data_IF_815040137313
#
_entry.id   IF_815040137313
#
_cell.length_a   1.000
_cell.length_b   1.000
_cell.length_c   1.000
_cell.angle_alpha   90.00
_cell.angle_beta   90.00
_cell.angle_gamma   90.00
#
_symmetry.space_group_name_H-M   'P 1'
#
loop_
_entity.id
_entity.type
_entity.pdbx_description
1 polymer ?
#
# COMPACT_ATOMS: atom_id res chain seq x y z
N UNK A 1 11.72 -5.39 6.63
CA UNK A 1 11.84 -5.25 5.74
C UNK A 1 12.71 -6.73 5.24
N UNK A 2 12.23 -7.78 4.29
CA UNK A 2 13.52 -8.69 4.37
C UNK A 2 14.88 -8.03 3.99
N UNK A 3 15.80 -8.93 4.04
CA UNK A 3 16.92 -8.29 3.85
C UNK A 3 17.33 -7.66 2.45
N UNK A 4 18.14 -6.65 2.03
CA UNK A 4 18.10 -6.23 0.47
C UNK A 4 19.50 -7.12 0.08
N UNK A 5 19.35 -8.43 0.36
CA UNK A 5 20.04 -9.39 -0.50
C UNK A 5 20.14 -9.48 -1.95
N UNK A 6 21.20 -9.73 -2.85
CA UNK A 6 21.01 -9.86 -4.36
C UNK A 6 19.68 -10.84 -5.10
N UNK A 7 19.66 -12.07 -4.17
CA UNK A 7 18.44 -12.63 -4.32
C UNK A 7 17.25 -12.32 -4.51
N UNK A 8 17.02 -10.96 -3.24
CA UNK A 8 15.43 -10.31 -2.78
C UNK A 8 15.45 -9.61 -3.49
N UNK A 9 16.75 -8.92 -4.24
CA UNK A 9 16.92 -7.75 -5.47
C UNK A 9 15.54 -8.52 -6.67
N UNK A 10 16.65 -9.82 -6.97
CA UNK A 10 16.34 -10.32 -8.31
C UNK A 10 14.89 -10.72 -8.30
N UNK A 11 14.17 -11.31 -7.55
CA UNK A 11 12.87 -11.52 -7.14
C UNK A 11 12.31 -9.95 -7.12
N UNK A 12 12.73 -9.10 -6.74
CA UNK A 12 11.85 -7.50 -7.22
C UNK A 12 11.83 -7.08 -8.93
N UNK A 13 13.20 -7.87 -9.17
CA UNK A 13 13.03 -7.08 -10.59
C UNK A 13 12.24 -8.49 -11.63
N UNK A 14 12.34 -9.35 -11.61
CA UNK A 14 11.57 -10.35 -12.54
C UNK A 14 9.78 -9.67 -12.17
N UNK A 15 9.44 -9.29 -10.86
CA UNK A 15 8.12 -9.18 -10.82
C UNK A 15 8.15 -7.68 -11.54
N UNK A 16 8.74 -6.69 -11.73
CA UNK A 16 8.96 -5.55 -12.00
C UNK A 16 8.96 -5.49 -13.85
N UNK A 17 9.91 -6.67 -14.10
CA UNK A 17 10.17 -6.78 -15.46
C UNK A 17 8.76 -7.17 -16.06
N UNK A 18 7.71 -8.60 -15.01
CA UNK A 18 6.16 -9.14 -15.37
C UNK A 18 5.48 -7.65 -15.48
N UNK A 19 5.22 -6.66 -14.54
CA UNK A 19 5.03 -5.41 -14.29
C UNK A 19 5.17 -4.63 -14.43
N UNK A 20 5.54 -3.60 -15.23
CA UNK A 20 6.23 -2.61 -15.56
C UNK A 20 5.28 -1.12 -15.24
N UNK A 21 6.27 -0.75 -14.03
CA UNK A 21 5.42 0.91 -13.48
C UNK A 21 4.71 1.56 -14.84
N UNK A 22 3.47 1.79 -14.42
CA UNK A 22 2.52 2.67 -15.71
C UNK A 22 2.47 1.87 -16.77
N UNK A 23 2.65 0.33 -16.70
CA UNK A 23 1.71 0.07 -17.77
C UNK A 23 0.49 -0.23 -17.27
N UNK A 24 -0.86 -0.26 -18.91
CA UNK A 24 -2.16 -0.50 -18.50
C UNK A 24 -2.68 -1.66 -17.61
N UNK A 25 -2.05 -2.40 -17.79
CA UNK A 25 -2.57 -3.74 -17.27
C UNK A 25 -1.65 -4.32 -15.49
N UNK A 26 -0.73 -3.14 -15.27
CA UNK A 26 -0.36 -3.27 -13.55
C UNK A 26 -1.33 -1.96 -13.11
N UNK A 27 -1.57 -0.81 -13.98
CA UNK A 27 -2.69 -0.32 -12.87
C UNK A 27 -3.78 -1.40 -12.69
N UNK A 28 -4.90 -1.57 -14.03
CA UNK A 28 -5.58 -2.46 -13.79
C UNK A 28 -5.18 -3.68 -12.61
N UNK A 29 -4.52 -4.00 -12.50
CA UNK A 29 -4.05 -5.50 -11.16
C UNK A 29 -4.22 -4.65 -10.46
N UNK A 30 -3.37 -3.10 -9.85
CA UNK A 30 -3.16 -2.34 -9.28
C UNK A 30 -4.72 -2.02 -8.65
N UNK A 31 -5.53 -1.33 -9.76
CA UNK A 31 -6.80 -0.98 -9.26
C UNK A 31 -8.11 -2.30 -8.60
N UNK A 32 -7.29 -3.47 -8.93
CA UNK A 32 -8.40 -4.96 -8.39
C UNK A 32 -7.71 -4.96 -7.08
N UNK A 33 -6.72 -4.90 -6.64
CA UNK A 33 -6.03 -5.23 -5.43
C UNK A 33 -6.33 -4.25 -4.42
N UNK A 34 -6.58 -2.95 -4.73
CA UNK A 34 -7.67 -2.18 -4.00
C UNK A 34 -9.08 -2.12 -3.57
N UNK A 35 -9.36 -2.74 -4.23
CA UNK A 35 -11.05 -3.42 -4.00
C UNK A 35 -11.00 -4.75 -2.83
N UNK A 36 -9.65 -4.86 -2.54
CA UNK A 36 -9.48 -6.64 -1.53
C UNK A 36 -9.39 -5.59 -0.04
N UNK A 37 -10.62 -5.98 0.66
CA UNK A 37 -10.02 -5.74 2.50
C UNK A 37 -8.56 -6.10 2.89
N UNK A 38 -7.94 -4.99 2.89
CA UNK A 38 -6.61 -4.89 3.96
C UNK A 38 -6.67 -6.06 5.15
N UNK A 39 -7.75 -6.03 5.83
CA UNK A 39 -8.38 -7.10 7.21
C UNK A 39 -9.59 -7.48 6.95
N UNK A 40 -10.24 -8.23 7.66
CA UNK A 40 -11.58 -8.20 7.81
C UNK A 40 -11.77 -8.89 9.77
N UNK A 41 -12.05 -8.10 10.24
CA UNK A 41 -12.84 -8.53 11.81
C UNK A 41 -13.80 -9.04 11.76
N UNK A 42 -14.02 -10.25 12.22
CA UNK A 42 -15.30 -10.78 12.27
C UNK A 42 -15.80 -10.84 14.46
N UNK A 43 -15.21 -10.12 14.76
CA UNK A 43 -15.64 -10.00 16.09
C UNK A 43 -15.20 -11.27 16.79
N UNK A 44 -14.64 -12.13 16.27
CA UNK A 44 -13.61 -13.21 17.25
C UNK A 44 -12.61 -14.05 16.43
N UNK A 45 -12.16 -13.19 14.78
CA UNK A 45 -11.61 -14.30 14.55
C UNK A 45 -10.70 -12.62 13.30
N UNK A 46 -9.67 -12.76 12.85
CA UNK A 46 -9.48 -11.78 12.18
C UNK A 46 -8.55 -12.18 10.79
N UNK A 47 -8.84 -12.01 9.83
CA UNK A 47 -8.58 -12.47 8.30
C UNK A 47 -7.33 -10.98 7.93
N UNK A 48 -6.40 -11.50 7.35
CA UNK A 48 -5.22 -9.98 7.17
C UNK A 48 -4.91 -10.71 5.90
N UNK A 49 -4.97 -9.73 4.91
CA UNK A 49 -4.82 -9.66 3.34
C UNK A 49 -3.27 -9.62 3.21
N UNK A 50 -2.35 -8.39 3.94
CA UNK A 50 -1.34 -8.00 3.18
C UNK A 50 -0.48 -8.03 4.63
N UNK A 51 -0.87 -6.93 5.67
CA UNK A 51 -0.41 -6.75 7.04
C UNK A 51 -1.06 -6.73 8.07
N UNK A 52 -0.71 -7.01 9.41
CA UNK A 52 -1.26 -6.68 10.78
C UNK A 52 -0.24 -6.34 11.63
N UNK A 53 -0.08 -4.99 11.86
CA UNK A 53 0.71 -4.13 13.06
C UNK A 53 -0.40 -3.69 13.77
N UNK A 54 -0.86 -4.10 15.35
CA UNK A 54 -1.95 -2.76 15.78
C UNK A 54 -1.55 -1.39 15.46
N UNK A 55 -0.59 -1.43 15.97
CA UNK A 55 -0.12 0.20 16.04
C UNK A 55 -0.52 1.51 14.45
N UNK A 56 -0.07 0.30 13.38
CA UNK A 56 -0.23 1.10 12.28
C UNK A 56 -1.62 0.66 11.94
N UNK A 57 -2.32 0.12 12.20
CA UNK A 57 -3.76 -0.36 11.77
C UNK A 57 -5.00 0.35 12.30
N UNK A 58 -4.05 0.75 13.42
CA UNK A 58 -5.72 1.66 14.50
C UNK A 58 -5.90 3.02 13.74
N UNK A 59 -4.96 4.27 13.25
CA UNK A 59 -5.05 5.20 12.68
C UNK A 59 -6.01 4.57 11.53
N UNK A 60 -6.02 3.62 10.66
CA UNK A 60 -6.07 3.06 9.46
C UNK A 60 -7.70 2.57 9.79
N UNK A 61 -8.36 2.34 10.76
CA UNK A 61 -8.96 1.47 11.37
C UNK A 61 -10.17 2.69 11.95
N UNK A 62 -9.85 3.10 11.86
CA UNK A 62 -10.15 4.85 12.26
C UNK A 62 -10.76 5.30 10.84
N UNK A 63 -10.28 5.37 10.32
CA UNK A 63 -10.23 6.79 8.69
C UNK A 63 -11.35 5.03 7.79
N UNK A 64 -11.04 4.05 7.70
CA UNK A 64 -11.52 2.98 7.35
C UNK A 64 -11.94 1.79 7.88
N UNK A 65 -13.62 1.51 8.47
CA UNK A 65 -13.98 0.59 9.07
C UNK A 65 -14.47 -0.20 7.97
N UNK A 66 -14.54 -0.05 6.74
CA UNK A 66 -14.66 -1.36 5.67
C UNK A 66 -12.80 -1.73 5.89
N UNK A 67 -12.39 -1.64 5.77
CA UNK A 67 -10.89 -2.33 5.72
C UNK A 67 -10.26 -2.47 4.13
N UNK A 68 -10.80 -1.38 3.45
CA UNK A 68 -10.57 -1.05 2.35
C UNK A 68 -9.58 0.34 2.34
N UNK A 69 -8.59 -0.06 1.35
CA UNK A 69 -7.34 0.97 0.96
C UNK A 69 -7.91 2.02 -0.02
N UNK A 70 -7.45 2.99 -0.24
CA UNK A 70 -7.36 4.46 -1.22
C UNK A 70 -6.04 4.17 -1.47
N UNK A 71 -5.46 4.69 -2.82
CA UNK A 71 -4.24 5.04 -3.00
C UNK A 71 -3.42 5.87 -2.12
N UNK A 72 -3.89 6.91 -1.04
CA UNK A 72 -3.25 7.60 0.05
C UNK A 72 -2.81 6.99 1.05
N UNK A 73 -3.08 5.96 1.35
CA UNK A 73 -3.18 5.27 2.69
C UNK A 73 -2.02 4.25 2.15
N UNK A 74 -1.67 3.98 0.60
CA UNK A 74 -0.27 3.17 0.76
C UNK A 74 0.66 3.51 1.25
N UNK A 75 1.68 4.74 1.11
CA UNK A 75 2.81 4.99 1.47
C UNK A 75 2.38 5.01 3.23
N UNK A 76 1.78 5.07 4.07
CA UNK A 76 1.41 5.04 5.23
C UNK A 76 1.80 3.74 5.25
N UNK A 77 0.83 2.62 4.83
CA UNK A 77 1.52 1.18 5.45
C UNK A 77 2.76 0.53 4.83
N UNK A 78 3.01 1.34 3.89
CA UNK A 78 4.89 0.93 3.19
C UNK A 78 5.56 1.13 4.30
N UNK A 79 5.96 2.44 4.80
CA UNK A 79 6.69 2.71 5.59
C UNK A 79 7.09 2.18 6.96
N UNK A 80 8.32 2.11 7.07
CA UNK A 80 8.41 0.80 8.16
C UNK A 80 8.72 1.94 9.71
N UNK A 81 8.78 3.44 9.74
CA UNK A 81 9.22 4.35 10.48
C UNK A 81 8.26 4.99 10.99
N UNK A 82 6.72 4.77 10.71
CA UNK A 82 5.75 5.42 11.73
C UNK A 82 5.74 6.62 10.54
N UNK A 83 6.56 7.02 9.37
CA UNK A 83 6.44 8.13 8.68
C UNK A 83 5.33 8.72 8.23
N UNK A 84 4.46 9.84 8.93
CA UNK A 84 3.53 10.14 8.50
C UNK A 84 4.12 11.11 7.08
N UNK A 85 3.73 10.56 5.76
CA UNK A 85 3.86 11.45 4.72
C UNK A 85 3.13 12.52 5.31
N UNK A 86 3.08 13.86 5.31
CA UNK A 86 2.20 14.81 4.93
C UNK A 86 0.85 14.75 3.81
N UNK A 87 -0.02 14.20 4.00
CA UNK A 87 -1.21 14.26 3.17
C UNK A 87 -1.09 16.32 2.34
N UNK A 88 -0.05 16.31 2.27
CA UNK A 88 -0.10 18.01 2.45
C UNK A 88 1.15 18.29 1.48
N UNK A 89 1.90 17.86 0.39
CA UNK A 89 2.17 18.06 -0.42
C UNK A 89 1.47 18.57 -2.00
N UNK A 90 1.08 19.12 -1.99
CA UNK A 90 1.15 20.43 -3.35
C UNK A 90 0.34 19.61 -4.67
N UNK A 91 -1.10 19.37 -4.70
CA UNK A 91 -1.45 19.70 -6.04
C UNK A 91 -1.68 20.68 -6.78
N UNK A 92 -0.44 21.91 -6.57
CA UNK A 92 -0.30 23.02 -6.75
C UNK A 92 0.70 23.40 -6.86
N UNK A 93 1.76 22.57 -8.12
CA UNK A 93 2.63 22.83 -8.86
C UNK A 93 3.06 21.86 -10.38
N UNK A 94 1.88 22.25 -11.68
CA UNK A 94 2.61 22.11 -12.21
C UNK A 94 1.54 22.90 -13.55
N UNK A 95 1.61 23.94 -13.07
CA UNK A 95 1.64 25.25 -14.03
C UNK A 95 2.38 26.21 -14.32
N UNK A 96 2.77 26.57 -15.18
CA UNK A 96 3.87 27.48 -15.48
C UNK A 96 5.39 26.63 -15.89
N UNK A 97 6.15 26.66 -16.45
CA UNK A 97 6.12 27.92 -17.68
C UNK A 97 6.62 26.57 -18.88
#
# INVERSE_FOLDING_TARGET
MRAHSAKNKDQHKTFLDEFPVGHPDTTEMMDWFLTLPLFLDLGGMRMVHACWDDARMAPIMDRRQDGLLAIDDLQEIALEDGGKAPLTLELHAVKLK
#
